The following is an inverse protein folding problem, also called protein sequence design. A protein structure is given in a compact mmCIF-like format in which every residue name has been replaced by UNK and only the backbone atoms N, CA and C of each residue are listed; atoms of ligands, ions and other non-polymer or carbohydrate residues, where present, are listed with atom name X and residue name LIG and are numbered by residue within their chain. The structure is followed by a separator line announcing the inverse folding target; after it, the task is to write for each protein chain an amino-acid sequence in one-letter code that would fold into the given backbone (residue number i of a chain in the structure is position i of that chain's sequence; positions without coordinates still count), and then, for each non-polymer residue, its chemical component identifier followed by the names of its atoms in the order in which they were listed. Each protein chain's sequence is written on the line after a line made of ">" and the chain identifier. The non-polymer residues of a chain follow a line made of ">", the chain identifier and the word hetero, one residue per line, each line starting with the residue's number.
data_IF_233134200977
#
_entry.id   IF_233134200977
#
_cell.length_a   1.000
_cell.length_b   1.000
_cell.length_c   1.000
_cell.angle_alpha   90.00
_cell.angle_beta   90.00
_cell.angle_gamma   90.00
#
_symmetry.space_group_name_H-M   'P 1'
#
loop_
_entity.id
_entity.type
_entity.pdbx_description
1 polymer ?
#
# COMPACT_ATOMS: atom_id res chain seq x y z
N UNK A 1 9.30 0.22 -1.79
CA UNK A 1 8.37 1.37 -1.65
C UNK A 1 6.44 1.02 -1.57
N UNK A 2 5.88 2.04 -1.95
CA UNK A 2 4.31 2.11 -1.80
C UNK A 2 4.00 3.35 -2.90
N UNK A 3 3.04 2.92 -3.49
CA UNK A 3 2.15 4.01 -4.13
C UNK A 3 1.10 4.15 -3.52
N UNK A 4 0.24 5.29 -3.49
CA UNK A 4 -0.41 5.82 -2.31
C UNK A 4 -1.98 5.61 -3.02
N UNK A 5 -2.96 5.59 -2.46
CA UNK A 5 -4.55 5.08 -2.83
C UNK A 5 -4.97 6.06 -4.15
N UNK A 6 -4.83 7.56 -3.62
CA UNK A 6 -5.10 8.36 -4.78
C UNK A 6 -4.28 8.29 -6.38
N UNK A 7 -3.18 7.32 -6.43
CA UNK A 7 -2.64 7.17 -7.74
C UNK A 7 -2.09 5.55 -7.79
N UNK A 8 -2.66 4.99 -7.06
CA UNK A 8 -3.06 3.64 -7.55
C UNK A 8 -3.47 3.13 -9.23
N UNK A 9 -4.43 3.80 -9.21
CA UNK A 9 -4.92 4.18 -10.88
C UNK A 9 -4.37 4.47 -11.46
N UNK A 10 -3.24 5.29 -11.52
CA UNK A 10 -2.62 6.34 -12.35
C UNK A 10 -1.68 5.58 -12.97
N UNK A 11 -1.82 5.66 -15.03
CA UNK A 11 -0.90 4.46 -15.19
C UNK A 11 0.68 5.11 -14.95
N UNK A 12 1.30 6.16 -14.92
CA UNK A 12 2.14 6.75 -14.78
C UNK A 12 3.08 5.87 -13.49
N UNK A 13 2.20 5.78 -12.80
CA UNK A 13 2.14 5.45 -11.33
C UNK A 13 2.93 3.81 -11.43
N UNK A 14 1.98 3.25 -12.29
CA UNK A 14 2.13 1.36 -12.96
C UNK A 14 3.32 1.65 -13.80
N UNK A 15 3.95 1.88 -14.06
CA UNK A 15 4.81 2.80 -15.10
C UNK A 15 5.72 2.29 -14.39
N UNK A 16 6.07 3.32 -13.56
CA UNK A 16 7.13 3.88 -12.49
C UNK A 16 7.67 2.65 -12.03
N UNK A 17 6.44 1.80 -11.02
CA UNK A 17 6.53 0.74 -10.25
C UNK A 17 6.94 -0.34 -10.92
N UNK A 18 6.84 -0.48 -12.17
CA UNK A 18 7.32 -1.45 -12.83
C UNK A 18 8.63 -1.60 -13.17
N UNK A 19 9.65 -0.34 -12.99
CA UNK A 19 11.14 -0.01 -13.29
C UNK A 19 11.48 -0.33 -11.94
N UNK A 20 11.15 -0.09 -11.24
CA UNK A 20 11.62 0.04 -9.41
C UNK A 20 12.49 -1.13 -9.26
N UNK A 21 14.17 -1.06 -8.47
CA UNK A 21 14.84 -2.08 -8.08
C UNK A 21 14.44 -2.68 -6.61
N UNK A 22 12.97 -2.14 -6.32
CA UNK A 22 12.32 -3.05 -4.62
C UNK A 22 10.82 -2.80 -4.90
N UNK A 23 10.69 -4.11 -4.12
CA UNK A 23 9.20 -4.48 -3.84
C UNK A 23 8.36 -2.93 -3.88
N UNK A 24 7.19 -3.19 -4.30
CA UNK A 24 5.97 -1.79 -4.47
C UNK A 24 4.82 -2.31 -3.97
N UNK A 25 4.69 -1.92 -3.08
CA UNK A 25 3.24 -1.95 -2.52
C UNK A 25 2.47 -0.94 -2.51
N UNK A 26 0.71 -1.67 -3.41
CA UNK A 26 -0.29 -0.44 -3.73
C UNK A 26 -1.31 -0.67 -2.80
N UNK A 27 -1.52 1.04 -2.23
CA UNK A 27 -2.94 0.88 -1.60
C UNK A 27 -4.08 0.78 -1.93
N UNK A 28 -5.33 0.07 -1.72
CA UNK A 28 -6.75 -0.07 -1.83
C UNK A 28 -6.91 1.38 -2.43
N UNK A 29 -8.11 1.31 -3.06
CA UNK A 29 -9.22 2.51 -3.35
C UNK A 29 -9.74 2.82 -1.71
N UNK A 30 -9.75 5.17 -2.39
CA UNK A 30 -10.61 5.62 -1.30
C UNK A 30 -11.42 4.79 -0.45
N UNK A 31 -12.41 4.32 -1.38
CA UNK A 31 -13.37 3.92 -1.14
C UNK A 31 -13.19 2.48 -0.70
N UNK A 32 -12.35 1.73 -0.53
CA UNK A 32 -12.16 0.20 -0.14
C UNK A 32 -11.68 -0.43 -0.88
N UNK A 33 -11.96 -0.23 -2.71
CA UNK A 33 -12.36 -0.83 -3.53
C UNK A 33 -10.21 -2.04 -3.88
N UNK A 34 -10.50 -3.07 -3.77
CA UNK A 34 -9.03 -3.82 -4.03
C UNK A 34 -8.75 -4.22 -5.41
N UNK A 35 -9.81 -3.97 -6.01
CA UNK A 35 -9.69 -4.30 -7.90
C UNK A 35 -8.43 -3.35 -8.27
N UNK A 36 -8.30 -1.79 -8.30
CA UNK A 36 -7.69 -0.99 -8.95
C UNK A 36 -6.41 -1.33 -7.82
N UNK A 37 -6.13 -1.75 -7.05
CA UNK A 37 -4.68 -2.34 -6.44
C UNK A 37 -3.94 -3.65 -7.40
N UNK A 38 -5.08 -4.50 -7.24
CA UNK A 38 -5.16 -5.84 -8.13
C UNK A 38 -4.59 -5.22 -9.65
N UNK A 39 -5.02 -4.43 -10.48
CA UNK A 39 -4.97 -4.27 -11.81
C UNK A 39 -4.08 -3.37 -11.33
N UNK A 40 -3.27 -2.91 -10.41
CA UNK A 40 -2.18 -1.96 -10.58
C UNK A 40 -0.76 -3.04 -10.66
N UNK A 41 -0.91 -4.12 -9.20
CA UNK A 41 -0.23 -4.80 -9.32
C UNK A 41 0.27 -5.69 -10.28
N UNK A 42 -0.65 -6.25 -11.37
CA UNK A 42 -1.09 -6.82 -12.81
C UNK A 42 -0.09 -6.01 -13.67
N UNK A 43 -0.10 -4.88 -13.87
CA UNK A 43 0.21 -3.61 -14.63
C UNK A 43 1.50 -3.69 -14.07
N UNK A 44 2.07 -3.61 -13.26
CA UNK A 44 3.77 -3.55 -12.87
C UNK A 44 4.45 -4.40 -12.98
N UNK A 45 3.80 -5.38 -13.05
CA UNK A 45 4.28 -6.78 -13.20
C UNK A 45 4.66 -6.88 -14.73
N UNK A 46 4.57 -6.48 -15.55
CA UNK A 46 4.88 -6.33 -17.04
C UNK A 46 5.61 -5.18 -17.41
N UNK A 47 6.22 -5.53 -18.31
CA UNK A 47 7.29 -4.55 -19.01
C UNK A 47 6.63 -3.19 -19.60
N UNK A 48 6.80 -2.18 -19.64
CA UNK A 48 6.64 -1.07 -20.38
C UNK A 48 7.27 -0.26 -21.05
N UNK A 49 7.17 1.01 -21.59
CA UNK A 49 7.84 1.93 -22.46
C UNK A 49 6.94 3.23 -22.38
N UNK A 50 8.02 4.47 -21.87
CA UNK A 50 7.00 5.25 -21.69
C UNK A 50 8.38 6.71 -21.52
N UNK A 51 7.81 7.95 -21.48
CA UNK A 51 8.49 9.14 -21.48
C UNK A 51 8.74 9.22 -20.07
N UNK A 52 10.18 9.04 -19.91
CA UNK A 52 10.62 9.38 -18.40
C UNK A 52 12.13 11.00 -18.44
N UNK A 53 12.22 10.40 -17.36
CA UNK A 53 13.74 11.61 -17.07
C UNK A 53 14.79 10.75 -16.98
N UNK A 54 15.97 10.73 -17.56
CA UNK A 54 16.88 10.34 -17.28
C UNK A 54 17.96 10.82 -16.20
N UNK A 55 18.92 10.18 -15.92
CA UNK A 55 19.66 10.58 -14.64
C UNK A 55 21.08 11.80 -15.00
N UNK A 56 20.23 12.16 -16.23
CA UNK A 56 21.30 13.06 -16.57
C UNK A 56 20.53 14.68 -16.63
N UNK A 57 19.16 14.57 -16.25
CA UNK A 57 17.93 15.35 -16.33
C UNK A 57 17.50 15.81 -17.54
N UNK A 58 17.94 14.75 -18.48
CA UNK A 58 16.85 14.82 -19.80
C UNK A 58 16.20 14.04 -19.92
N UNK A 59 14.53 14.87 -21.20
CA UNK A 59 13.60 13.58 -21.41
C UNK A 59 14.13 12.19 -22.06
N UNK A 60 13.59 11.03 -21.85
CA UNK A 60 13.70 9.79 -22.82
C UNK A 60 12.83 9.16 -22.60
N UNK A 61 13.08 7.79 -23.20
CA UNK A 61 12.36 6.94 -23.55
C UNK A 61 12.61 6.25 -22.44
N UNK A 62 12.07 5.61 -21.36
CA UNK A 62 12.60 4.65 -20.60
C UNK A 62 11.61 3.25 -21.06
N UNK A 63 12.54 2.11 -20.98
CA UNK A 63 11.87 0.96 -20.84
C UNK A 63 11.82 0.18 -19.72
N UNK A 64 11.35 -0.80 -19.20
CA UNK A 64 11.20 -1.32 -18.21
C UNK A 64 11.08 -2.87 -17.87
N UNK A 65 11.39 -3.53 -16.90
CA UNK A 65 10.85 -5.20 -17.13
C UNK A 65 10.08 -5.18 -16.49
N UNK A 66 9.05 -5.04 -15.70
CA UNK A 66 8.27 -5.14 -15.17
C UNK A 66 9.06 -5.55 -13.73
N UNK A 67 7.76 -5.75 -12.56
CA UNK A 67 7.99 -5.66 -11.18
C UNK A 67 7.37 -7.12 -10.59
N UNK A 68 7.90 -7.97 -10.59
CA UNK A 68 7.23 -9.08 -10.20
C UNK A 68 7.07 -9.35 -8.40
N UNK A 69 7.73 -8.22 -8.19
CA UNK A 69 7.64 -7.98 -6.75
C UNK A 69 6.69 -7.03 -5.77
N UNK A 70 5.45 -6.95 -6.57
CA UNK A 70 4.55 -6.04 -6.25
C UNK A 70 3.18 -6.20 -5.46
N UNK A 71 2.55 -6.29 -4.02
CA UNK A 71 1.61 -6.61 -3.40
C UNK A 71 0.49 -5.26 -3.35
N UNK A 72 -0.39 -5.95 -2.81
CA UNK A 72 -1.49 -5.08 -2.21
C UNK A 72 -1.19 -4.19 -0.86
N UNK A 73 -2.00 -3.32 -0.57
CA UNK A 73 -2.05 -2.93 0.50
C UNK A 73 -3.52 -2.74 1.20
N UNK A 74 -4.00 -3.37 2.17
CA UNK A 74 -5.32 -3.00 2.56
C UNK A 74 -5.07 -1.79 3.60
N UNK A 75 -5.59 -1.19 3.45
CA UNK A 75 -5.95 0.51 4.31
C UNK A 75 -7.09 1.12 4.94
N UNK A 76 -8.25 0.30 4.84
CA UNK A 76 -9.71 0.51 4.94
C UNK A 76 -10.30 1.76 4.05
N UNK A 77 -11.35 2.12 3.67
CA UNK A 77 -11.92 3.03 3.09
C UNK A 77 -12.99 4.02 3.69
N UNK A 78 -13.66 4.60 2.81
CA UNK A 78 -15.01 5.02 3.16
C UNK A 78 -16.32 4.19 3.40
N UNK A 79 -16.06 2.68 3.23
CA UNK A 79 -16.75 1.61 3.67
C UNK A 79 -16.50 1.06 5.08
N UNK A 80 -15.25 1.36 5.60
CA UNK A 80 -14.77 1.32 6.67
C UNK A 80 -13.34 0.71 6.89
N UNK A 81 -13.03 -0.13 7.81
CA UNK A 81 -12.18 -0.79 7.90
C UNK A 81 -11.90 -2.03 7.18
N UNK A 82 -10.67 -2.39 6.87
CA UNK A 82 -10.73 -3.89 5.69
C UNK A 82 -9.72 -4.88 6.41
N UNK A 83 -9.09 -4.50 7.70
CA UNK A 83 -8.52 -5.85 7.82
C UNK A 83 -8.59 -6.87 8.71
N UNK A 84 -9.79 -7.09 9.13
CA UNK A 84 -10.65 -7.71 9.52
C UNK A 84 -10.46 -9.58 8.20
N UNK A 85 -10.21 -10.94 9.24
CA UNK A 85 -10.23 -12.02 9.02
C UNK A 85 -11.09 -12.55 7.12
N UNK A 86 -12.07 -11.53 7.20
CA UNK A 86 -13.58 -11.66 5.99
C UNK A 86 -12.41 -10.94 4.66
N UNK A 87 -12.11 -9.82 5.15
CA UNK A 87 -11.69 -9.01 4.02
C UNK A 87 -10.38 -9.51 3.92
N UNK A 88 -9.18 -9.91 4.53
CA UNK A 88 -7.93 -10.24 3.97
C UNK A 88 -8.11 -11.68 2.90
N UNK A 89 -9.42 -12.45 3.84
CA UNK A 89 -9.30 -14.36 2.84
C UNK A 89 -10.35 -13.73 1.09
N UNK A 90 -11.27 -12.52 1.32
CA UNK A 90 -11.81 -12.24 0.53
C UNK A 90 -10.45 -10.90 -0.77
N UNK A 91 -9.25 -10.79 -0.26
CA UNK A 91 -8.57 -9.87 -1.05
C UNK A 91 -7.26 -10.99 -1.42
N UNK A 92 -7.49 -12.53 -0.70
CA UNK A 92 -6.32 -13.24 -1.17
C UNK A 92 -6.80 -14.57 -1.98
N UNK A 93 -8.19 -14.63 -1.98
CA UNK A 93 -9.19 -14.95 -3.11
C UNK A 93 -9.07 -14.73 -4.65
N UNK A 94 -9.69 -13.06 -4.32
CA UNK A 94 -9.19 -12.22 -5.93
C UNK A 94 -7.85 -12.33 -6.19
N UNK A 95 -6.98 -11.77 -5.27
CA UNK A 95 -5.33 -12.28 -6.33
C UNK A 95 -4.97 -13.56 -6.68
N UNK A 96 -5.39 -14.75 -6.24
CA UNK A 96 -5.44 -16.39 -6.65
C UNK A 96 -6.31 -15.92 -8.16
N UNK A 97 -7.56 -15.74 -7.86
CA UNK A 97 -8.29 -15.65 -9.76
C UNK A 97 -7.57 -14.57 -10.48
N UNK A 98 -7.12 -13.70 -10.06
CA UNK A 98 -6.04 -12.84 -10.54
C UNK A 98 -4.74 -13.25 -11.20
N UNK A 99 -4.20 -14.84 -10.74
CA UNK A 99 -3.02 -15.50 -11.28
C UNK A 99 -2.00 -14.96 -10.60
N UNK A 100 -2.21 -13.71 -9.54
CA UNK A 100 -1.23 -13.10 -8.83
C UNK A 100 -0.60 -14.27 -7.79
N UNK A 101 0.45 -13.59 -7.05
CA UNK A 101 0.91 -14.11 -5.95
C UNK A 101 -0.36 -13.52 -4.98
N UNK A 102 -0.39 -14.56 -3.97
CA UNK A 102 -1.53 -13.83 -2.90
C UNK A 102 -1.14 -13.48 -1.25
N UNK A 103 -0.45 -12.39 -1.66
CA UNK A 103 0.64 -12.12 -0.74
C UNK A 103 -0.24 -10.20 -0.40
N UNK A 104 -0.37 -9.60 1.09
CA UNK A 104 -0.90 -9.10 1.12
C UNK A 104 -0.14 -8.15 2.55
N UNK A 105 -0.19 -6.47 2.31
CA UNK A 105 0.05 -5.88 3.89
C UNK A 105 -0.86 -5.50 3.94
N UNK A 106 -0.91 -5.05 5.55
CA UNK A 106 -1.91 -4.24 6.41
C UNK A 106 -1.74 -2.92 6.87
N UNK A 107 -2.20 -2.18 6.54
CA UNK A 107 -1.91 -0.83 7.22
C UNK A 107 -2.81 -0.59 8.29
N UNK A 108 -1.63 -0.33 9.57
CA UNK A 108 -3.12 -0.04 10.27
C UNK A 108 -3.51 0.88 11.20
N UNK A 109 -3.14 2.19 9.91
CA UNK A 109 -3.28 3.51 10.49
C UNK A 109 -4.96 3.72 9.54
N UNK A 110 -4.87 5.07 8.96
CA UNK A 110 -5.79 5.55 7.85
C UNK A 110 -7.18 5.25 8.10
N UNK A 111 -7.89 4.16 7.25
CA UNK A 111 -9.28 3.59 7.43
C UNK A 111 -9.45 2.36 8.68
N UNK A 112 -8.29 2.07 8.34
CA UNK A 112 -8.26 0.76 9.41
C UNK A 112 -8.40 1.09 10.89
N UNK A 113 -7.67 2.21 11.29
CA UNK A 113 -7.83 2.84 12.46
C UNK A 113 -9.07 4.18 12.84
N UNK A 114 -9.66 4.27 11.78
CA UNK A 114 -10.51 5.20 12.01
C UNK A 114 -10.59 6.50 11.71
N UNK A 115 -9.15 6.64 11.62
CA UNK A 115 -8.40 8.00 11.59
C UNK A 115 -7.99 8.15 12.92
N UNK A 116 -8.37 7.62 14.08
CA UNK A 116 -7.50 7.49 15.29
C UNK A 116 -6.57 6.62 15.72
N UNK A 117 -4.94 7.15 15.97
CA UNK A 117 -4.20 7.25 15.94
C UNK A 117 -4.10 5.81 17.48
N UNK A 118 -5.05 6.12 18.44
CA UNK A 118 -4.79 5.42 19.44
C UNK A 118 -5.29 3.86 19.19
N UNK A 119 -6.10 3.56 17.94
CA UNK A 119 -6.82 2.45 17.52
C UNK A 119 -5.17 1.71 16.78
N UNK A 120 -4.06 1.86 16.66
CA UNK A 120 -3.40 1.26 15.50
C UNK A 120 -2.64 -0.16 16.73
N UNK A 121 -2.80 -0.18 17.30
CA UNK A 121 -2.51 -1.08 18.17
C UNK A 121 -2.83 -2.14 18.69
N UNK A 122 -4.73 -2.28 18.79
CA UNK A 122 -5.23 -2.89 18.68
C UNK A 122 -5.80 -3.22 17.17
N UNK A 123 -5.67 -2.58 15.94
CA UNK A 123 -5.73 -3.32 15.21
C UNK A 123 -4.39 -4.13 14.29
N UNK A 124 -3.32 -3.76 14.69
CA UNK A 124 -1.77 -4.81 14.90
C UNK A 124 -1.97 -6.19 16.15
N UNK A 125 -3.29 -5.79 16.72
CA UNK A 125 -3.11 -7.15 17.68
C UNK A 125 -3.58 -8.29 16.91
N UNK A 126 -5.08 -6.93 15.91
CA UNK A 126 -6.10 -8.15 15.11
C UNK A 126 -5.22 -8.86 14.31
N UNK A 127 -4.33 -8.10 13.44
CA UNK A 127 -3.63 -8.44 12.62
C UNK A 127 -2.70 -9.93 13.38
N UNK A 128 -2.19 -9.78 13.94
CA UNK A 128 -1.56 -10.55 14.82
C UNK A 128 -1.96 -12.03 15.17
N UNK A 129 -3.07 -11.58 15.76
CA UNK A 129 -4.28 -12.53 15.88
C UNK A 129 -4.55 -13.59 14.73
N UNK A 130 -4.40 -12.80 13.40
CA UNK A 130 -4.68 -13.85 11.86
C UNK A 130 -3.75 -14.48 11.54
N UNK A 131 -2.30 -13.81 11.93
CA UNK A 131 -1.70 -14.48 11.68
C UNK A 131 -1.09 -15.56 12.61
N UNK A 132 -1.27 -16.06 13.65
CA UNK A 132 -1.15 -16.72 14.95
C UNK A 132 -2.27 -18.00 14.60
N UNK A 133 -3.14 -18.01 13.68
CA UNK A 133 -4.25 -18.34 13.87
C UNK A 133 -3.97 -19.15 12.46
N UNK A 134 -2.59 -18.91 11.83
CA UNK A 134 -2.48 -19.41 10.28
C UNK A 134 -2.49 -18.89 9.51
N UNK A 135 -2.85 -17.87 9.26
CA UNK A 135 -3.10 -17.14 7.87
C UNK A 135 -1.59 -16.72 7.48
N UNK A 136 -1.19 -16.93 6.43
CA UNK A 136 -0.07 -16.93 5.58
C UNK A 136 0.13 -15.99 4.49
N UNK A 137 -0.75 -15.49 3.81
CA UNK A 137 -0.83 -14.11 3.07
C UNK A 137 -0.68 -13.29 3.65
N UNK A 138 -0.87 -12.89 4.92
CA UNK A 138 -0.32 -11.48 5.53
C UNK A 138 1.23 -11.65 5.78
N UNK A 139 1.89 -10.86 4.54
CA UNK A 139 3.39 -11.06 4.47
C UNK A 139 3.89 -9.60 5.31
N UNK A 140 3.32 -8.51 5.89
CA UNK A 140 3.60 -7.38 6.38
C UNK A 140 2.25 -6.46 7.22
N UNK A 141 2.77 -5.80 8.06
CA UNK A 141 2.39 -4.44 8.61
C UNK A 141 2.85 -3.32 8.33
N UNK A 142 2.24 -2.31 7.87
CA UNK A 142 2.30 -0.86 7.73
C UNK A 142 1.92 0.08 9.17
N UNK A 143 2.37 0.75 9.98
CA UNK A 143 2.22 1.58 11.27
C UNK A 143 2.95 3.01 11.16
N UNK A 144 2.07 4.18 11.48
CA UNK A 144 2.65 5.17 11.59
C UNK A 144 3.05 5.49 13.42
N UNK A 145 3.88 5.40 13.25
CA UNK A 145 4.66 5.58 14.59
C UNK A 145 5.67 6.74 14.42
N UNK A 146 5.73 7.87 15.74
CA UNK A 146 6.60 8.99 15.90
C UNK A 146 7.30 8.80 16.86
N UNK A 147 8.09 9.84 17.90
CA UNK A 147 8.54 10.00 18.96
C UNK A 147 7.65 10.51 19.65
N UNK A 148 6.86 11.46 19.48
CA UNK A 148 5.97 11.57 20.37
C UNK A 148 4.81 11.11 19.65
N UNK A 149 3.67 10.96 20.38
CA UNK A 149 2.24 10.92 19.36
C UNK A 149 1.55 11.76 18.66
N UNK A 150 0.20 11.19 18.53
CA UNK A 150 -0.74 12.25 17.64
C UNK A 150 -0.08 13.17 16.07
N UNK A 151 -0.30 14.27 16.67
CA UNK A 151 -0.65 15.08 15.56
C UNK A 151 0.04 16.50 16.02
N UNK A 152 0.77 17.69 14.81
CA UNK A 152 0.49 19.00 15.19
C UNK A 152 0.47 19.77 14.11
N UNK A 153 -0.03 20.83 14.39
CA UNK A 153 -0.02 21.68 13.00
C UNK A 153 1.42 22.58 12.55
N UNK A 154 1.41 22.80 11.67
CA UNK A 154 2.26 23.78 11.11
C UNK A 154 2.37 25.16 11.35
N UNK A 155 2.48 25.72 12.49
CA UNK A 155 2.33 27.14 13.00
C UNK A 155 3.71 27.58 13.15
N UNK A 156 3.66 28.24 14.23
CA UNK A 156 5.51 28.79 14.27
C UNK A 156 6.55 27.71 14.27
N UNK A 157 7.55 27.30 13.83
CA UNK A 157 8.52 26.43 13.08
C UNK A 157 9.43 26.40 14.57
N UNK A 158 9.15 27.57 15.94
CA UNK A 158 10.26 27.67 16.95
C UNK A 158 9.54 27.13 17.96
N UNK A 159 8.10 26.84 17.98
CA UNK A 159 7.15 26.06 19.18
C UNK A 159 6.78 24.58 18.52
N UNK A 160 7.24 23.97 17.75
CA UNK A 160 7.04 22.71 17.15
C UNK A 160 7.34 21.76 18.08
N UNK A 161 6.87 21.03 18.71
CA UNK A 161 7.34 19.70 19.60
C UNK A 161 7.92 19.09 18.49
N UNK A 162 8.86 18.43 19.01
CA UNK A 162 10.73 17.49 18.70
C UNK A 162 9.70 16.57 19.00
N UNK A 163 10.34 15.71 17.75
CA UNK A 163 9.56 14.71 17.59
C UNK A 163 8.53 14.47 16.72
#
# INVERSE_FOLDING_TARGET
>A
GAIGARTTESQVHRELASGLSMPVGFKNGTEGGIQIAIDAVRAAAHPHRFIGVTEQGLAGIVATRGNPDCHIILRGGASGPNHDAASVRKALASLRESHLSPRLLIDASHGNSGKDYLRQPAVAKEIAAQVAEGERGIVGVMIESFIADGRQDLKDPKKLVYG
#
